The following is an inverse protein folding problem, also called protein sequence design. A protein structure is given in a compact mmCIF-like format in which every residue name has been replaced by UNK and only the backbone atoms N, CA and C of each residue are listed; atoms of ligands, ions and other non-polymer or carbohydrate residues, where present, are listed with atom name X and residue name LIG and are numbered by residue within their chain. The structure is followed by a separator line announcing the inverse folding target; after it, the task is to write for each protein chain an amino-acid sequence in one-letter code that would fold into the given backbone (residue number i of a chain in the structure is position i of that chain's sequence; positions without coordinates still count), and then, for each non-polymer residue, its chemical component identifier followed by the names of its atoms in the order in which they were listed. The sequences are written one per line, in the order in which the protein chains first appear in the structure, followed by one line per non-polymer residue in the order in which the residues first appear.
data_IF_112194878200
#
_entry.id   IF_112194878200
#
_cell.length_a   1.000
_cell.length_b   1.000
_cell.length_c   1.000
_cell.angle_alpha   90.00
_cell.angle_beta   90.00
_cell.angle_gamma   90.00
#
_symmetry.space_group_name_H-M   'P 1'
#
loop_
_entity.id
_entity.type
_entity.pdbx_description
1 polymer ?
#
# COMPACT_ATOMS: atom_id res chain seq x y z
N UNK A 1 20.12 -24.29 12.52
CA UNK A 1 21.56 -23.24 12.54
C UNK A 1 21.02 -22.29 11.18
N UNK A 2 20.85 -22.76 9.94
CA UNK A 2 20.70 -21.41 9.28
C UNK A 2 19.57 -20.50 9.24
N UNK A 3 18.45 -20.49 9.68
CA UNK A 3 17.36 -19.95 10.15
C UNK A 3 17.85 -18.89 11.22
N UNK A 4 18.49 -19.15 12.19
CA UNK A 4 18.98 -18.53 13.09
C UNK A 4 19.96 -17.72 12.94
N UNK A 5 20.74 -18.03 12.11
CA UNK A 5 21.98 -16.90 11.70
C UNK A 5 21.42 -16.09 10.17
N UNK A 6 20.49 -16.15 9.80
CA UNK A 6 19.76 -15.16 8.70
C UNK A 6 19.08 -14.21 10.04
N UNK A 7 18.59 -14.79 10.94
CA UNK A 7 17.69 -13.73 12.07
C UNK A 7 18.46 -12.72 12.53
N UNK A 8 19.65 -13.49 12.99
CA UNK A 8 20.88 -12.66 13.72
C UNK A 8 21.14 -11.59 12.84
N UNK A 9 21.77 -11.87 11.35
CA UNK A 9 22.47 -11.04 10.56
C UNK A 9 21.09 -9.64 10.43
N UNK A 10 19.68 -10.31 10.49
CA UNK A 10 18.83 -9.39 10.15
C UNK A 10 18.50 -8.39 11.44
N UNK A 11 18.89 -9.00 12.19
CA UNK A 11 18.87 -8.29 13.53
C UNK A 11 20.40 -7.54 13.92
N UNK A 12 21.60 -7.55 13.29
CA UNK A 12 22.52 -7.14 13.46
C UNK A 12 22.18 -5.90 12.22
N UNK A 13 21.99 -5.88 10.94
CA UNK A 13 21.82 -5.15 9.69
C UNK A 13 20.75 -4.01 10.41
N UNK A 14 19.33 -4.55 11.29
CA UNK A 14 18.48 -3.74 11.97
C UNK A 14 18.72 -2.80 12.94
N UNK A 15 19.93 -3.48 13.97
CA UNK A 15 20.32 -2.59 14.80
C UNK A 15 21.81 -1.33 13.88
N UNK A 16 22.45 -1.26 12.71
CA UNK A 16 23.41 -0.78 12.20
C UNK A 16 22.42 0.36 12.01
N UNK A 17 21.57 -0.53 11.17
CA UNK A 17 20.58 0.82 10.82
C UNK A 17 19.64 1.92 11.12
N UNK A 18 19.49 1.34 12.68
CA UNK A 18 18.35 1.97 13.43
C UNK A 18 19.68 3.01 14.25
N UNK A 19 20.54 2.62 14.29
CA UNK A 19 21.79 3.61 14.91
C UNK A 19 22.00 5.06 13.80
N UNK A 20 21.51 4.61 12.78
CA UNK A 20 21.94 5.68 11.75
C UNK A 20 20.49 6.40 11.43
N UNK A 21 19.05 5.88 12.13
CA UNK A 21 18.11 6.50 12.25
C UNK A 21 18.30 8.32 13.01
N UNK A 22 17.69 9.31 13.02
CA UNK A 22 17.27 10.38 13.48
C UNK A 22 16.61 10.20 14.77
N UNK A 23 16.25 10.51 15.91
CA UNK A 23 15.46 10.45 16.92
C UNK A 23 14.68 12.05 16.60
N UNK A 24 13.34 11.90 17.21
CA UNK A 24 12.99 13.70 17.09
C UNK A 24 13.71 14.76 18.23
N UNK A 25 14.13 13.82 19.22
CA UNK A 25 14.85 14.68 20.44
C UNK A 25 16.61 15.11 20.09
N UNK A 26 16.38 15.17 19.23
CA UNK A 26 17.65 15.36 18.55
C UNK A 26 17.69 16.65 17.34
N UNK A 27 16.31 16.85 17.00
CA UNK A 27 15.77 18.07 16.91
C UNK A 27 15.48 19.37 17.47
N UNK A 28 15.99 20.48 17.55
CA UNK A 28 15.87 21.20 18.26
C UNK A 28 14.94 22.67 17.66
N UNK A 29 14.57 23.34 18.18
CA UNK A 29 13.29 24.59 17.75
C UNK A 29 14.63 25.38 17.33
N UNK A 30 14.02 26.35 16.37
CA UNK A 30 15.16 27.23 15.87
C UNK A 30 16.63 27.22 15.13
N UNK A 31 16.82 25.96 14.98
CA UNK A 31 17.80 25.51 14.19
C UNK A 31 17.43 25.25 12.49
N UNK A 32 18.19 25.09 12.10
CA UNK A 32 18.00 24.93 10.46
C UNK A 32 18.42 23.27 10.34
N UNK A 33 17.57 22.28 9.53
CA UNK A 33 18.08 21.55 9.00
C UNK A 33 17.99 20.89 7.38
N UNK A 34 18.40 20.70 6.85
CA UNK A 34 18.63 19.64 5.71
C UNK A 34 17.33 18.52 5.62
N UNK A 35 16.15 18.91 4.98
CA UNK A 35 15.62 17.98 4.70
C UNK A 35 14.81 17.41 3.27
N UNK A 36 14.32 16.68 3.27
CA UNK A 36 13.57 16.07 2.31
C UNK A 36 11.78 16.14 2.44
N UNK A 37 11.32 16.90 2.15
CA UNK A 37 9.38 17.12 2.17
C UNK A 37 8.70 16.67 0.95
N UNK A 38 7.75 15.90 1.67
CA UNK A 38 6.45 16.04 0.43
C UNK A 38 5.15 16.93 1.11
N UNK A 39 4.48 18.14 0.19
CA UNK A 39 4.26 18.85 0.44
C UNK A 39 2.48 18.52 -0.22
N UNK A 40 1.58 17.97 0.18
CA UNK A 40 0.33 17.77 0.13
C UNK A 40 -0.97 18.49 0.52
N UNK A 41 -1.89 18.97 -0.06
CA UNK A 41 -2.38 20.11 0.75
C UNK A 41 -2.66 21.43 1.83
N UNK A 42 -1.50 21.64 1.71
CA UNK A 42 -0.96 22.20 2.69
C UNK A 42 0.27 22.02 4.09
N UNK A 43 -0.07 20.36 4.01
CA UNK A 43 0.46 20.02 4.64
C UNK A 43 1.52 19.35 4.46
N UNK A 44 2.58 19.19 4.89
CA UNK A 44 4.22 18.33 5.04
C UNK A 44 4.43 17.39 5.57
N UNK A 45 4.80 15.99 5.18
CA UNK A 45 5.91 15.36 5.86
C UNK A 45 7.21 15.31 5.40
N UNK A 46 7.84 15.06 6.25
CA UNK A 46 9.27 15.40 6.61
C UNK A 46 9.46 13.70 6.18
N UNK A 47 10.75 13.60 4.97
CA UNK A 47 11.26 12.12 4.68
C UNK A 47 11.95 12.20 5.33
N UNK A 48 13.03 12.88 5.26
CA UNK A 48 14.18 12.54 5.53
C UNK A 48 15.18 13.80 6.71
N UNK A 49 15.58 13.74 7.30
CA UNK A 49 16.29 14.70 7.69
C UNK A 49 18.15 14.87 7.99
N UNK A 50 18.79 15.93 7.36
CA UNK A 50 20.35 15.50 7.36
C UNK A 50 20.79 14.12 7.08
N UNK A 51 19.44 13.48 5.49
CA UNK A 51 20.26 12.43 5.14
C UNK A 51 19.35 11.23 5.75
N UNK A 52 19.38 10.85 6.94
CA UNK A 52 18.75 9.89 7.77
C UNK A 52 17.14 9.91 7.75
N UNK A 53 16.62 9.15 8.14
CA UNK A 53 14.91 8.75 8.17
C UNK A 53 14.70 8.68 9.65
N UNK A 54 13.17 9.68 9.83
CA UNK A 54 13.22 9.90 11.19
C UNK A 54 12.19 9.19 11.97
N UNK A 55 12.33 8.71 13.20
CA UNK A 55 12.41 7.26 13.79
C UNK A 55 10.46 7.09 13.88
N UNK A 56 9.93 8.49 14.13
CA UNK A 56 8.70 8.43 14.31
C UNK A 56 7.82 9.10 12.73
N UNK A 57 6.96 9.52 12.75
CA UNK A 57 6.04 10.41 11.62
C UNK A 57 5.90 11.76 12.29
N UNK A 58 7.00 12.31 11.33
CA UNK A 58 6.82 14.31 11.36
C UNK A 58 6.17 14.78 10.30
N UNK A 59 4.83 15.63 10.99
CA UNK A 59 3.91 15.77 9.68
C UNK A 59 4.16 17.69 10.38
N UNK A 60 3.51 18.33 9.54
CA UNK A 60 3.85 19.90 9.95
C UNK A 60 3.00 20.89 8.71
N UNK A 61 3.20 21.68 8.71
CA UNK A 61 2.90 22.88 7.88
C UNK A 61 4.25 24.04 7.26
N UNK A 62 4.26 24.14 5.97
CA UNK A 62 4.96 25.28 5.46
C UNK A 62 4.32 25.96 4.99
N UNK A 63 4.78 27.42 4.71
CA UNK A 63 4.12 28.63 4.11
C UNK A 63 3.51 27.97 2.77
N UNK A 64 3.46 29.27 2.14
CA UNK A 64 2.38 28.81 1.10
C UNK A 64 3.35 28.24 -0.32
N UNK A 65 3.74 27.24 -0.81
CA UNK A 65 3.87 26.54 -1.44
C UNK A 65 3.47 25.78 -2.59
N UNK A 66 3.29 25.18 -4.01
CA UNK A 66 2.60 24.28 -4.42
C UNK A 66 2.78 22.69 -3.75
N UNK A 67 2.30 21.97 -4.30
CA UNK A 67 1.82 20.16 -3.76
C UNK A 67 3.38 19.61 -4.55
N UNK A 68 3.97 19.27 -3.74
CA UNK A 68 5.58 18.65 -4.56
C UNK A 68 6.04 18.22 -3.26
N UNK A 69 7.62 17.60 -3.82
CA UNK A 69 8.34 16.83 -3.10
C UNK A 69 9.59 18.13 -2.91
N UNK A 70 10.19 18.14 -2.06
CA UNK A 70 11.04 19.49 -1.97
C UNK A 70 12.48 18.89 -1.33
N UNK A 71 13.42 19.44 -1.41
CA UNK A 71 14.69 19.13 -0.74
C UNK A 71 15.28 21.10 -0.10
N UNK A 72 15.92 20.90 0.77
CA UNK A 72 15.84 21.99 1.06
C UNK A 72 16.70 21.93 2.30
N UNK A 73 17.23 23.39 2.82
CA UNK A 73 16.97 23.78 4.27
C UNK A 73 15.88 24.56 5.15
N UNK A 74 15.82 24.05 6.06
CA UNK A 74 14.22 24.26 6.79
C UNK A 74 14.47 24.77 8.10
N UNK A 75 14.09 25.75 8.38
CA UNK A 75 14.27 26.44 9.61
C UNK A 75 12.78 25.57 10.44
N UNK A 76 13.44 24.85 11.78
CA UNK A 76 11.57 24.70 12.73
C UNK A 76 11.83 25.81 13.63
N UNK A 77 10.16 26.22 13.56
CA UNK A 77 9.93 27.16 14.25
C UNK A 77 9.24 26.67 15.87
N UNK A 78 8.52 25.32 15.66
CA UNK A 78 8.09 25.00 16.58
C UNK A 78 8.04 23.38 16.52
N UNK A 79 8.29 22.12 17.33
CA UNK A 79 7.77 21.28 17.33
C UNK A 79 6.72 20.79 18.95
N UNK A 80 5.37 20.03 18.18
CA UNK A 80 4.26 19.72 19.12
C UNK A 80 4.41 18.03 19.02
N UNK A 81 4.45 17.25 20.06
CA UNK A 81 4.51 15.72 19.93
C UNK A 81 3.14 15.71 20.07
N UNK A 82 2.15 14.70 19.30
CA UNK A 82 0.47 14.38 19.77
C UNK A 82 0.75 12.50 19.84
N UNK A 83 0.79 12.05 20.88
CA UNK A 83 0.63 10.47 21.12
C UNK A 83 2.13 9.96 20.35
N UNK A 84 1.93 9.59 18.77
CA UNK A 84 3.16 8.83 18.36
C UNK A 84 3.34 9.65 16.99
N UNK A 85 2.84 10.94 17.10
CA UNK A 85 3.01 11.67 15.82
C UNK A 85 4.05 12.86 15.91
N UNK A 86 5.31 13.49 15.62
CA UNK A 86 4.98 14.55 15.44
C UNK A 86 4.89 15.62 14.91
N UNK A 87 4.35 16.98 15.12
CA UNK A 87 3.79 17.74 13.79
C UNK A 87 5.10 19.53 14.57
N UNK A 88 5.11 19.63 13.34
CA UNK A 88 6.78 20.64 13.13
C UNK A 88 6.07 21.88 12.29
N UNK A 89 6.38 23.28 12.12
CA UNK A 89 6.16 24.21 11.87
C UNK A 89 7.88 24.64 11.28
N UNK A 90 7.39 24.36 9.59
CA UNK A 90 9.13 25.11 9.37
C UNK A 90 8.84 26.43 8.88
N UNK A 91 9.83 27.00 8.61
CA UNK A 91 10.16 27.99 7.34
C UNK A 91 11.02 27.62 6.51
N UNK A 92 10.82 27.62 5.06
CA UNK A 92 11.17 27.54 4.01
C UNK A 92 12.77 28.92 4.14
N UNK A 93 13.90 28.32 3.99
CA UNK A 93 15.24 28.95 4.05
C UNK A 93 15.59 29.07 2.63
N UNK A 94 15.92 27.61 2.36
CA UNK A 94 16.12 27.43 0.78
C UNK A 94 16.09 26.02 -0.03
N UNK A 95 15.33 25.97 -0.53
CA UNK A 95 14.39 24.57 -0.89
C UNK A 95 14.46 24.63 -2.57
N UNK A 96 14.37 23.36 -3.00
CA UNK A 96 14.03 23.29 -4.73
C UNK A 96 12.93 22.11 -4.73
N UNK A 97 12.39 22.28 -5.47
CA UNK A 97 10.66 21.66 -5.72
C UNK A 97 11.76 20.36 -6.38
N UNK A 98 11.71 19.20 -6.40
CA UNK A 98 12.17 17.67 -6.99
C UNK A 98 11.28 17.70 -7.94
N UNK A 99 11.54 17.88 -9.42
CA UNK A 99 10.85 17.36 -10.41
C UNK A 99 10.72 16.35 -10.58
N UNK A 100 9.35 15.83 -11.69
CA UNK A 100 8.33 14.59 -11.67
C UNK A 100 9.45 14.12 -12.36
N UNK A 101 9.68 12.53 -12.48
CA UNK A 101 10.72 12.06 -13.53
C UNK A 101 10.15 12.13 -14.83
N UNK A 102 10.63 11.44 -16.01
CA UNK A 102 10.28 11.56 -17.29
C UNK A 102 8.96 10.98 -17.33
N UNK A 103 9.35 9.59 -16.66
CA UNK A 103 8.15 8.27 -16.44
C UNK A 103 6.89 9.15 -16.12
N UNK A 104 6.65 9.84 -15.20
CA UNK A 104 5.79 10.48 -13.59
C UNK A 104 5.21 11.55 -15.22
N UNK A 105 5.82 12.01 -15.10
CA UNK A 105 5.42 13.54 -16.72
C UNK A 105 4.66 12.32 -17.71
N UNK A 106 5.13 11.43 -18.30
CA UNK A 106 4.72 11.12 -19.99
C UNK A 106 3.69 10.44 -18.91
N UNK A 107 3.45 9.39 -18.25
CA UNK A 107 1.98 8.55 -17.54
C UNK A 107 0.60 10.21 -16.82
N UNK A 108 1.43 10.72 -16.72
CA UNK A 108 0.28 12.16 -16.47
C UNK A 108 -0.07 13.14 -17.68
N UNK A 109 0.86 12.84 -18.79
CA UNK A 109 -0.08 13.23 -20.29
C UNK A 109 -0.33 12.55 -20.77
N UNK A 110 -0.39 11.04 -20.51
CA UNK A 110 -1.66 10.15 -21.27
C UNK A 110 -2.72 10.55 -20.49
N UNK A 111 -2.27 9.92 -19.07
CA UNK A 111 -3.83 10.33 -17.83
C UNK A 111 -4.36 11.71 -18.23
N UNK A 112 -4.08 13.35 -18.95
CA UNK A 112 -4.61 14.22 -18.80
C UNK A 112 -5.73 14.15 -20.34
N UNK A 113 -5.19 13.06 -21.65
CA UNK A 113 -5.78 12.98 -22.45
C UNK A 113 -6.59 12.18 -21.89
N UNK A 114 -6.54 10.94 -22.06
CA UNK A 114 -7.47 9.85 -21.60
C UNK A 114 -8.89 10.59 -20.47
N UNK A 115 -8.82 11.37 -20.14
CA UNK A 115 -9.25 12.00 -19.32
C UNK A 115 -10.39 13.13 -19.32
N UNK A 116 -10.11 13.58 -20.54
CA UNK A 116 -10.34 14.91 -20.99
C UNK A 116 -11.87 15.13 -20.70
N UNK A 117 -12.77 13.63 -21.42
CA UNK A 117 -14.37 14.16 -21.72
C UNK A 117 -14.85 12.94 -20.35
N UNK A 118 -14.36 12.86 -19.64
CA UNK A 118 -14.94 11.58 -17.95
C UNK A 118 -15.62 13.05 -17.67
N UNK A 119 -16.57 12.41 -16.75
CA UNK A 119 -17.27 13.24 -15.57
C UNK A 119 -16.23 13.52 -14.76
N UNK A 120 -16.64 14.72 -13.94
CA UNK A 120 -15.59 15.19 -12.60
C UNK A 120 -15.34 14.22 -11.25
N UNK A 121 -16.60 12.99 -11.27
CA UNK A 121 -16.24 12.45 -10.34
C UNK A 121 -14.99 11.34 -10.61
N UNK A 122 -15.47 10.87 -12.02
CA UNK A 122 -14.46 9.38 -12.92
C UNK A 122 -13.45 9.96 -12.49
N UNK A 123 -12.90 11.07 -13.37
CA UNK A 123 -11.45 12.04 -12.94
C UNK A 123 -11.29 11.87 -11.73
N UNK A 124 -11.86 12.77 -10.30
CA UNK A 124 -11.07 12.48 -9.25
C UNK A 124 -10.54 11.03 -8.85
N UNK A 125 -11.75 10.01 -9.03
CA UNK A 125 -11.37 8.95 -8.64
C UNK A 125 -10.46 8.07 -9.63
N UNK A 126 -10.12 8.16 -10.68
CA UNK A 126 -9.14 7.46 -11.60
C UNK A 126 -8.02 8.23 -11.05
N UNK A 127 -7.39 9.67 -10.56
CA UNK A 127 -6.45 9.82 -10.51
C UNK A 127 -6.17 8.99 -8.94
N UNK A 128 -6.98 8.90 -8.13
CA UNK A 128 -6.89 8.46 -7.10
C UNK A 128 -5.97 6.96 -7.09
N UNK A 129 -6.83 6.24 -7.92
CA UNK A 129 -6.77 4.63 -8.19
C UNK A 129 -5.55 4.51 -8.97
N UNK A 130 -5.21 5.60 -9.88
CA UNK A 130 -3.91 5.00 -11.37
C UNK A 130 -2.66 5.73 -10.64
N UNK A 131 -3.17 6.94 -10.74
CA UNK A 131 -1.68 7.94 -9.98
C UNK A 131 -1.54 7.54 -8.40
N UNK A 132 -2.22 7.35 -7.76
CA UNK A 132 -1.89 7.74 -6.24
C UNK A 132 -2.24 9.26 -5.50
N UNK A 133 -3.54 9.63 -6.40
CA UNK A 133 -3.61 11.17 -6.27
C UNK A 133 -4.47 11.26 -5.27
N UNK A 134 -5.27 10.93 -4.00
CA UNK A 134 -5.81 11.68 -3.50
C UNK A 134 -6.44 12.59 -2.92
N UNK A 135 -5.78 13.45 -3.45
CA UNK A 135 -6.24 15.05 -2.73
C UNK A 135 -7.62 15.56 -3.05
N UNK A 136 -7.99 15.26 -4.43
CA UNK A 136 -9.38 15.78 -5.28
C UNK A 136 -10.71 14.81 -4.73
N UNK A 137 -10.39 13.91 -3.93
CA UNK A 137 -11.40 12.93 -3.61
C UNK A 137 -12.42 13.71 -2.41
N UNK A 138 -13.25 14.22 -2.47
CA UNK A 138 -14.28 14.87 -1.32
C UNK A 138 -14.14 14.10 -0.09
N UNK A 139 -14.04 14.59 1.11
CA UNK A 139 -14.30 14.22 2.42
C UNK A 139 -15.40 13.08 2.99
N UNK A 140 -16.63 13.15 2.23
CA UNK A 140 -17.55 12.51 2.77
C UNK A 140 -17.29 11.14 2.14
N UNK A 141 -16.86 11.34 0.62
CA UNK A 141 -16.66 9.73 -0.01
C UNK A 141 -15.68 9.42 0.55
N UNK A 142 -14.28 10.31 1.37
CA UNK A 142 -13.45 9.01 1.86
C UNK A 142 -13.73 8.52 3.12
N UNK A 143 -15.22 9.61 3.98
CA UNK A 143 -15.57 8.75 5.00
C UNK A 143 -16.00 7.95 4.51
N UNK A 144 -17.11 7.79 3.69
CA UNK A 144 -17.68 6.54 3.15
C UNK A 144 -16.45 5.37 2.72
N UNK A 145 -15.73 5.27 1.91
CA UNK A 145 -15.05 4.63 1.64
C UNK A 145 -13.73 3.99 3.33
N UNK A 146 -14.15 4.76 4.00
CA UNK A 146 -13.05 3.56 4.86
C UNK A 146 -14.31 3.13 5.70
N UNK A 147 -15.27 3.85 6.06
CA UNK A 147 -16.53 3.03 6.60
C UNK A 147 -16.80 1.58 6.68
N UNK A 148 -16.68 1.64 5.02
CA UNK A 148 -17.04 -0.07 4.04
C UNK A 148 -15.77 -0.78 4.44
N UNK A 149 -14.69 -0.53 4.61
CA UNK A 149 -13.41 -0.99 4.66
C UNK A 149 -12.57 -0.81 3.36
N UNK A 150 -12.92 0.12 2.47
CA UNK A 150 -12.27 -0.11 1.01
C UNK A 150 -10.96 0.84 1.16
N UNK A 151 -10.71 1.42 1.82
CA UNK A 151 -9.33 2.59 2.14
C UNK A 151 -8.30 2.19 1.00
N UNK A 152 -8.07 0.68 1.41
CA UNK A 152 -7.16 -0.39 0.77
C UNK A 152 -7.07 -0.07 -0.71
N UNK A 153 -8.70 0.14 -1.91
CA UNK A 153 -8.32 -0.08 -3.13
C UNK A 153 -7.96 1.10 -3.66
N UNK A 154 -8.36 2.00 -2.62
CA UNK A 154 -8.53 3.65 -3.62
C UNK A 154 -7.09 4.38 -2.55
N UNK A 155 -5.77 3.38 -1.95
CA UNK A 155 -4.69 3.64 -1.89
C UNK A 155 -3.67 3.33 -3.07
N UNK A 156 -3.11 3.13 -3.39
CA UNK A 156 -1.81 2.51 -4.85
C UNK A 156 -1.36 1.11 -3.91
N UNK A 157 -1.54 0.07 -4.45
CA UNK A 157 -1.48 -1.48 -3.34
C UNK A 157 -0.59 -2.55 -4.17
N UNK A 158 -1.06 -3.72 -3.51
CA UNK A 158 -0.87 -5.01 -3.96
C UNK A 158 -1.58 -5.30 -5.47
N UNK A 159 -2.63 -5.11 -5.06
CA UNK A 159 -3.63 -4.89 -5.63
C UNK A 159 -3.27 -4.45 -7.64
N UNK A 160 -2.92 -3.36 -7.71
CA UNK A 160 -2.75 -2.59 -8.92
C UNK A 160 -1.23 -3.18 -9.18
N UNK A 161 -0.08 -3.44 -8.63
CA UNK A 161 0.69 -4.68 -8.74
C UNK A 161 0.90 -5.69 -9.63
N UNK A 162 -0.38 -6.47 -8.94
CA UNK A 162 -1.32 -7.94 -9.48
C UNK A 162 -1.83 -7.55 -10.93
N UNK A 163 -2.67 -6.62 -10.93
CA UNK A 163 -3.11 -6.57 -11.94
C UNK A 163 -2.61 -6.01 -13.21
N UNK A 164 -0.94 -5.10 -12.93
CA UNK A 164 -0.39 -4.47 -14.41
C UNK A 164 -0.06 -6.18 -14.40
N UNK A 165 0.88 -7.05 -13.25
CA UNK A 165 1.49 -8.61 -13.87
C UNK A 165 0.59 -9.38 -14.57
N UNK A 166 -0.86 -9.22 -13.90
CA UNK A 166 -1.51 -10.37 -15.03
C UNK A 166 -1.93 -9.77 -16.23
N UNK A 167 -2.49 -8.53 -16.90
CA UNK A 167 -2.29 -8.17 -17.84
C UNK A 167 -1.27 -8.35 -18.78
N UNK A 168 -0.23 -7.97 -18.41
CA UNK A 168 1.01 -7.94 -19.32
C UNK A 168 1.61 -9.32 -19.59
N UNK A 169 1.42 -10.56 -18.57
CA UNK A 169 1.38 -11.95 -18.44
C UNK A 169 0.36 -12.43 -19.35
N UNK A 170 -0.52 -12.18 -19.47
CA UNK A 170 -1.48 -12.01 -20.28
C UNK A 170 -1.53 -12.32 -21.93
N UNK A 171 -0.37 -11.31 -22.27
CA UNK A 171 -0.22 -10.62 -23.61
C UNK A 171 0.55 -11.29 -24.03
N UNK A 172 2.37 -11.15 -22.48
CA UNK A 172 3.30 -11.79 -23.38
C UNK A 172 3.37 -13.59 -23.82
N UNK A 173 2.40 -14.02 -22.55
CA UNK A 173 2.42 -15.61 -22.65
C UNK A 173 1.77 -15.85 -24.26
N UNK A 174 0.37 -14.92 -24.62
CA UNK A 174 0.02 -15.39 -25.97
C UNK A 174 1.41 -15.16 -27.57
N UNK A 175 2.30 -14.72 -27.18
CA UNK A 175 2.96 -14.15 -28.03
C UNK A 175 4.34 -14.50 -28.41
N UNK A 176 4.95 -15.08 -26.61
CA UNK A 176 6.57 -15.83 -26.59
C UNK A 176 6.29 -17.01 -25.63
N UNK A 177 7.18 -17.38 -25.96
CA UNK A 177 6.91 -19.50 -25.59
C UNK A 177 7.94 -19.38 -24.75
N UNK A 178 8.99 -18.52 -24.32
CA UNK A 178 10.71 -18.17 -23.46
C UNK A 178 9.73 -17.72 -22.04
N UNK A 179 9.87 -18.43 -21.40
CA UNK A 179 9.13 -18.04 -19.90
C UNK A 179 10.08 -17.11 -19.09
N UNK A 180 11.77 -17.00 -19.66
CA UNK A 180 12.72 -16.74 -18.93
C UNK A 180 12.24 -14.73 -19.23
N UNK A 181 12.42 -14.95 -20.80
CA UNK A 181 11.60 -14.10 -21.32
C UNK A 181 10.61 -12.92 -21.12
N UNK A 182 9.74 -14.05 -20.69
CA UNK A 182 8.32 -13.70 -20.21
C UNK A 182 8.33 -12.56 -18.58
N UNK A 183 9.29 -13.04 -17.78
CA UNK A 183 9.83 -12.88 -16.48
C UNK A 183 10.47 -11.67 -16.59
N UNK A 184 11.62 -11.84 -17.26
CA UNK A 184 12.32 -10.18 -17.87
C UNK A 184 11.56 -9.37 -17.81
N UNK A 185 10.24 -9.57 -19.42
CA UNK A 185 9.64 -8.40 -19.28
C UNK A 185 8.63 -7.60 -18.70
N UNK A 186 7.93 -8.59 -17.18
CA UNK A 186 6.91 -8.75 -16.64
C UNK A 186 7.77 -7.88 -15.48
N UNK A 187 9.35 -7.85 -14.81
CA UNK A 187 10.10 -7.47 -14.40
C UNK A 187 10.17 -5.70 -14.37
N UNK A 188 10.41 -5.76 -15.97
CA UNK A 188 10.52 -4.26 -16.86
C UNK A 188 9.33 -3.28 -16.16
N UNK A 189 8.17 -4.47 -16.88
CA UNK A 189 7.10 -3.72 -16.97
C UNK A 189 6.67 -3.19 -15.55
N UNK A 190 6.72 -3.67 -14.74
CA UNK A 190 6.57 -3.15 -13.14
C UNK A 190 6.96 -2.52 -12.57
N UNK A 191 8.41 -2.06 -13.11
CA UNK A 191 9.77 -1.13 -13.23
C UNK A 191 9.23 0.08 -13.44
N UNK A 192 8.58 -0.03 -15.07
CA UNK A 192 8.68 0.86 -15.60
C UNK A 192 7.17 1.34 -14.61
N UNK A 193 6.83 1.22 -14.65
CA UNK A 193 4.88 1.38 -13.84
C UNK A 193 5.05 1.54 -12.36
N UNK A 194 6.36 1.35 -11.54
CA UNK A 194 6.88 1.53 -10.42
C UNK A 194 7.31 3.12 -10.46
N UNK A 195 7.91 3.31 -11.04
CA UNK A 195 9.18 4.90 -11.60
C UNK A 195 7.77 5.93 -12.16
N UNK A 196 6.41 5.44 -12.95
CA UNK A 196 5.64 6.17 -13.07
C UNK A 196 4.74 6.94 -12.13
N UNK A 197 4.58 6.13 -11.25
CA UNK A 197 3.62 7.10 -10.42
C UNK A 197 4.07 7.25 -9.04
N UNK A 198 3.20 7.79 -8.44
CA UNK A 198 3.16 8.59 -6.99
C UNK A 198 3.66 7.67 -6.25
N UNK A 199 5.01 7.40 -5.79
CA UNK A 199 5.23 6.85 -4.41
C UNK A 199 4.43 6.94 -3.22
N UNK A 200 4.38 5.65 -2.94
CA UNK A 200 3.30 5.41 -1.53
C UNK A 200 4.30 4.30 -0.78
N UNK A 201 4.21 4.10 0.81
CA UNK A 201 4.41 2.69 1.13
C UNK A 201 3.86 1.85 1.16
N UNK A 202 2.65 1.35 1.03
CA UNK A 202 2.00 0.28 0.25
C UNK A 202 2.42 0.20 -0.90
N UNK A 203 2.40 0.97 -2.01
CA UNK A 203 3.23 -0.05 -3.29
C UNK A 203 4.04 0.10 -3.63
N UNK A 204 5.30 0.82 -2.85
CA UNK A 204 6.68 0.23 -2.89
C UNK A 204 7.04 -0.74 -2.08
N UNK A 205 6.17 -1.36 -1.26
CA UNK A 205 6.41 -2.90 -0.48
C UNK A 205 6.12 -3.78 -1.33
N UNK A 206 4.98 -3.74 -2.51
CA UNK A 206 4.16 -4.56 -2.94
C UNK A 206 5.29 -4.55 -4.47
N UNK A 207 5.94 -3.63 -4.87
CA UNK A 207 6.74 -3.70 -5.69
C UNK A 207 7.92 -4.33 -5.62
N UNK A 208 8.63 -4.04 -4.09
CA UNK A 208 9.67 -4.80 -3.77
C UNK A 208 9.33 -6.66 -3.50
N UNK A 209 7.99 -6.48 -3.26
CA UNK A 209 7.61 -8.51 -3.03
C UNK A 209 7.25 -8.93 -4.22
N UNK A 210 7.02 -8.17 -5.87
CA UNK A 210 6.82 -8.24 -6.54
C UNK A 210 8.16 -8.64 -7.52
N UNK A 211 9.27 -7.71 -7.22
CA UNK A 211 10.56 -8.11 -8.05
C UNK A 211 11.17 -8.97 -7.46
N UNK A 212 10.90 -9.50 -6.05
CA UNK A 212 11.75 -10.34 -5.08
C UNK A 212 11.03 -12.18 -5.45
N UNK A 213 9.88 -12.06 -6.42
CA UNK A 213 9.31 -13.13 -6.04
C UNK A 213 9.45 -13.15 -8.08
N UNK A 214 9.49 -12.43 -8.99
CA UNK A 214 10.19 -12.13 -10.19
C UNK A 214 11.23 -12.92 -10.45
N UNK A 215 12.17 -11.97 -9.56
CA UNK A 215 13.91 -12.94 -9.78
C UNK A 215 13.49 -14.42 -9.26
N UNK A 216 13.11 -14.24 -8.26
CA UNK A 216 12.88 -15.95 -7.93
C UNK A 216 12.39 -16.50 -8.45
N UNK A 217 11.63 -16.17 -9.67
CA UNK A 217 11.32 -17.25 -10.61
C UNK A 217 11.71 -17.10 -12.07
N UNK A 218 12.74 -16.39 -12.08
CA UNK A 218 13.73 -16.41 -13.34
C UNK A 218 14.92 -16.75 -12.97
N UNK A 219 15.45 -17.35 -11.46
CA UNK A 219 16.50 -18.18 -10.96
C UNK A 219 16.16 -19.70 -10.75
N UNK A 220 14.98 -19.78 -9.85
CA UNK A 220 14.46 -21.02 -9.68
C UNK A 220 13.10 -21.29 -10.04
N UNK A 221 13.05 -22.50 -10.39
CA UNK A 221 12.02 -23.11 -11.18
C UNK A 221 10.64 -22.82 -9.98
N UNK A 222 10.69 -23.46 -8.66
CA UNK A 222 9.75 -22.95 -7.27
C UNK A 222 10.39 -22.20 -6.66
N UNK A 223 9.05 -20.81 -6.09
CA UNK A 223 9.60 -19.98 -5.88
C UNK A 223 9.09 -20.17 -4.12
N UNK A 224 9.20 -19.85 -3.23
CA UNK A 224 8.85 -20.05 -1.63
C UNK A 224 8.15 -18.75 -1.25
N UNK A 225 6.96 -18.44 -1.10
CA UNK A 225 6.10 -16.96 -0.98
C UNK A 225 6.24 -17.14 0.57
N UNK A 226 6.77 -17.81 1.24
CA UNK A 226 7.22 -17.35 2.92
C UNK A 226 8.67 -16.51 2.57
N UNK A 227 9.82 -17.76 1.99
CA UNK A 227 10.67 -16.61 1.51
C UNK A 227 11.17 -15.46 1.20
N UNK A 228 10.46 -15.26 0.00
CA UNK A 228 9.69 -14.18 -0.89
C UNK A 228 9.39 -13.23 0.22
N UNK A 229 8.08 -13.33 0.96
CA UNK A 229 7.59 -12.47 2.34
C UNK A 229 8.79 -11.88 3.14
N UNK A 230 9.47 -12.67 3.37
CA UNK A 230 10.44 -12.57 4.47
C UNK A 230 11.87 -11.87 3.56
N UNK A 231 12.59 -12.25 2.49
CA UNK A 231 13.46 -11.47 1.67
C UNK A 231 12.80 -9.94 1.57
N UNK A 232 11.12 -9.45 0.82
CA UNK A 232 10.86 -8.85 0.81
C UNK A 232 10.77 -7.49 1.92
N UNK A 233 10.74 -7.83 3.31
CA UNK A 233 10.70 -7.40 4.03
C UNK A 233 11.62 -7.13 4.93
N UNK A 234 13.06 -7.70 4.87
CA UNK A 234 14.13 -7.43 5.19
C UNK A 234 14.77 -6.31 4.21
N UNK A 235 14.55 -6.10 2.56
CA UNK A 235 14.67 -5.66 1.83
C UNK A 235 13.79 -4.25 2.31
N UNK A 236 12.83 -4.37 2.42
CA UNK A 236 11.98 -2.80 3.22
C UNK A 236 12.67 -2.25 4.11
N UNK A 237 13.19 -2.79 5.12
CA UNK A 237 13.80 -2.55 6.31
C UNK A 237 15.26 -2.19 5.94
N UNK A 238 15.92 -2.83 5.33
CA UNK A 238 16.99 -2.33 4.65
C UNK A 238 16.94 -0.51 4.08
N UNK A 239 16.04 -0.85 3.40
CA UNK A 239 15.89 0.75 2.31
C UNK A 239 15.06 1.44 3.42
N UNK A 240 14.35 1.79 4.42
CA UNK A 240 14.01 2.29 5.35
C UNK A 240 13.72 1.65 7.02
N UNK A 241 14.60 1.68 8.12
CA UNK A 241 14.32 0.63 9.08
C UNK A 241 12.88 1.14 9.70
N UNK A 242 12.47 2.70 10.15
CA UNK A 242 11.77 3.05 10.78
C UNK A 242 10.59 2.54 9.91
N UNK A 243 10.48 1.60 9.16
CA UNK A 243 8.95 1.23 8.06
C UNK A 243 8.48 -0.01 9.07
N UNK A 244 9.13 -0.62 9.71
CA UNK A 244 8.68 -1.35 10.86
C UNK A 244 7.30 -0.84 11.46
N UNK A 245 7.17 0.35 12.10
CA UNK A 245 6.45 1.22 13.03
C UNK A 245 5.27 1.76 11.98
N UNK A 246 5.35 1.67 10.71
CA UNK A 246 4.19 2.19 9.90
C UNK A 246 2.70 0.76 10.04
N UNK A 247 1.82 2.20 10.72
CA UNK A 247 0.71 1.17 10.19
C UNK A 247 0.60 0.62 8.97
N UNK A 248 0.81 1.43 7.84
CA UNK A 248 0.55 0.26 6.42
C UNK A 248 1.27 -0.97 6.53
N UNK A 249 3.31 -0.85 6.94
CA UNK A 249 4.21 -1.86 6.99
C UNK A 249 3.60 -3.04 7.62
N UNK A 250 2.60 -2.72 9.04
CA UNK A 250 2.48 -3.67 9.77
C UNK A 250 0.92 -4.56 8.95
N UNK A 251 -0.26 -3.78 8.08
CA UNK A 251 -1.16 -4.40 7.73
C UNK A 251 -1.23 -5.12 6.45
N UNK A 252 0.51 -4.04 5.58
CA UNK A 252 0.33 -5.42 4.48
C UNK A 252 1.05 -6.57 4.93
N UNK A 253 2.15 -6.87 5.41
CA UNK A 253 2.74 -8.06 5.87
C UNK A 253 1.90 -8.54 6.73
N UNK A 254 1.08 -8.28 7.53
CA UNK A 254 0.27 -8.96 8.49
C UNK A 254 -1.17 -9.56 7.71
N UNK A 255 -1.22 -8.48 6.35
CA UNK A 255 -2.08 -9.53 5.42
C UNK A 255 -1.60 -10.39 4.96
N UNK A 256 -0.29 -10.75 4.17
CA UNK A 256 0.52 -12.01 3.52
C UNK A 256 0.96 -12.89 4.66
N UNK A 257 0.69 -12.68 5.71
CA UNK A 257 0.94 -13.36 6.91
C UNK A 257 -0.08 -14.61 6.47
N UNK A 258 -1.66 -13.70 7.50
CA UNK A 258 -2.66 -14.21 7.32
C UNK A 258 -2.98 -15.63 6.06
N UNK A 259 -2.27 -14.66 4.45
CA UNK A 259 -2.43 -15.36 3.35
C UNK A 259 -1.72 -16.81 3.27
N UNK A 260 -0.62 -16.62 3.57
CA UNK A 260 0.54 -17.62 3.38
C UNK A 260 0.48 -19.01 4.37
N UNK A 261 0.16 -18.71 5.90
CA UNK A 261 0.76 -19.38 6.86
C UNK A 261 -0.59 -19.77 7.77
N UNK A 262 -2.11 -18.83 7.19
CA UNK A 262 -3.32 -19.31 7.81
C UNK A 262 -4.37 -19.77 7.11
N UNK A 263 -4.89 -18.81 6.26
CA UNK A 263 -5.77 -19.04 5.44
C UNK A 263 -5.13 -20.62 4.47
N UNK A 264 -4.12 -21.38 4.33
CA UNK A 264 -4.07 -22.62 3.75
C UNK A 264 -5.17 -23.56 4.60
N UNK A 265 -4.51 -23.34 6.07
CA UNK A 265 -5.56 -24.42 7.06
C UNK A 265 -6.67 -24.08 6.89
N UNK A 266 -7.42 -22.99 7.20
CA UNK A 266 -9.07 -22.40 6.89
C UNK A 266 -10.03 -22.66 5.44
N UNK A 267 -8.83 -22.86 4.95
CA UNK A 267 -9.55 -23.07 3.35
C UNK A 267 -9.97 -24.84 3.54
N UNK A 268 -9.34 -26.00 4.28
CA UNK A 268 -9.55 -26.87 4.25
C UNK A 268 -10.81 -27.16 4.77
N UNK A 269 -12.07 -26.22 5.44
CA UNK A 269 -12.73 -26.17 5.67
C UNK A 269 -13.93 -26.38 4.84
N UNK A 270 -13.50 -25.73 4.05
CA UNK A 270 -14.40 -25.80 2.39
C UNK A 270 -13.72 -27.47 1.72
N UNK A 271 -14.08 -28.30 2.11
CA UNK A 271 -14.25 -29.71 1.69
C UNK A 271 -14.74 -29.84 0.40
N UNK A 272 -16.06 -29.30 0.06
CA UNK A 272 -16.60 -29.46 -0.79
C UNK A 272 -16.24 -27.86 -2.43
N UNK A 273 -15.00 -27.35 -2.19
CA UNK A 273 -14.21 -26.54 -3.01
C UNK A 273 -15.34 -25.69 -3.80
N UNK A 274 -16.22 -25.36 -2.63
CA UNK A 274 -17.22 -24.02 -3.23
C UNK A 274 -16.78 -22.67 -3.40
N UNK A 275 -16.25 -21.97 -4.55
CA UNK A 275 -15.28 -20.72 -4.90
C UNK A 275 -15.91 -19.14 -3.92
N UNK A 276 -17.18 -19.23 -3.77
CA UNK A 276 -17.74 -18.12 -2.95
C UNK A 276 -17.22 -18.54 -1.38
N UNK A 277 -17.38 -19.59 -0.92
CA UNK A 277 -17.19 -20.02 0.32
C UNK A 277 -15.61 -19.52 0.06
N UNK A 278 -14.81 -20.59 -0.60
CA UNK A 278 -13.24 -19.85 -0.52
C UNK A 278 -12.59 -18.50 -0.39
N UNK A 279 -13.82 -17.51 -1.01
CA UNK A 279 -13.61 -16.30 -0.93
C UNK A 279 -14.02 -15.29 0.01
N UNK A 280 -15.09 -16.14 0.89
CA UNK A 280 -15.47 -15.57 2.55
C UNK A 280 -14.87 -15.97 3.36
N UNK A 281 -14.09 -17.09 3.12
CA UNK A 281 -13.02 -17.17 4.14
C UNK A 281 -11.24 -17.00 3.95
N UNK A 282 -11.29 -16.47 2.59
CA UNK A 282 -9.94 -15.56 2.46
C UNK A 282 -10.09 -14.46 3.22
N UNK A 283 -10.82 -13.58 2.98
CA UNK A 283 -11.42 -12.75 3.46
C UNK A 283 -11.13 -12.09 4.93
N UNK A 284 -12.40 -12.81 5.59
CA UNK A 284 -12.54 -13.29 6.86
C UNK A 284 -11.15 -13.29 7.79
N UNK A 285 -10.09 -14.49 6.93
CA UNK A 285 -9.17 -14.73 7.58
C UNK A 285 -8.18 -13.52 7.14
N UNK A 286 -7.92 -12.85 6.54
CA UNK A 286 -6.83 -11.78 6.48
C UNK A 286 -7.98 -10.40 7.38
N UNK A 287 -8.75 -10.21 7.43
CA UNK A 287 -9.58 -9.61 8.03
C UNK A 287 -9.94 -9.55 10.19
N UNK A 288 -9.74 -10.76 10.38
CA UNK A 288 -9.87 -11.58 11.56
C UNK A 288 -7.99 -11.42 12.13
N UNK A 289 -7.43 -11.67 11.05
CA UNK A 289 -5.95 -11.53 11.59
C UNK A 289 -5.43 -10.18 11.70
N UNK A 290 -6.33 -8.98 10.91
CA UNK A 290 -5.82 -7.41 11.32
C UNK A 290 -6.46 -6.74 12.21
N UNK A 291 -7.45 -7.37 13.00
CA UNK A 291 -8.31 -7.07 13.66
C UNK A 291 -7.38 -6.00 14.65
N UNK A 292 -6.50 -6.94 15.44
CA UNK A 292 -5.50 -5.89 16.79
C UNK A 292 -5.25 -4.56 16.53
N UNK A 293 -4.04 -4.67 14.91
CA UNK A 293 -3.60 -3.70 14.37
C UNK A 293 -4.72 -2.94 14.11
N UNK A 294 -5.74 -2.91 13.56
CA UNK A 294 -6.78 -2.00 13.24
C UNK A 294 -7.40 -1.37 14.66
N UNK A 295 -7.54 -2.34 15.48
CA UNK A 295 -8.11 -1.48 16.82
C UNK A 295 -6.84 -0.52 17.35
N UNK A 296 -5.71 -1.12 17.37
CA UNK A 296 -4.28 -0.42 18.07
C UNK A 296 -4.61 1.42 17.67
N UNK A 297 -4.68 1.21 15.64
CA UNK A 297 -4.20 2.51 15.34
C UNK A 297 -5.62 3.49 14.57
N UNK A 298 -6.69 2.55 15.23
CA UNK A 298 -7.97 3.30 14.27
C UNK A 298 -9.14 2.89 15.31
N UNK A 299 -8.95 2.54 16.56
CA UNK A 299 -10.59 2.33 17.22
C UNK A 299 -11.08 1.54 16.75
N UNK A 300 -11.22 0.97 15.87
CA UNK A 300 -12.09 0.42 15.10
C UNK A 300 -12.27 -0.97 14.84
N UNK A 301 -13.23 -1.76 14.50
CA UNK A 301 -13.40 -3.16 14.37
C UNK A 301 -14.30 -2.64 12.56
N UNK A 302 -13.91 -3.60 11.95
CA UNK A 302 -14.83 -3.51 10.50
C UNK A 302 -15.58 -5.14 10.09
N UNK A 303 -16.37 -5.08 11.05
CA UNK A 303 -17.14 -6.61 11.29
C UNK A 303 -17.63 -6.96 9.72
N UNK A 304 -18.65 -6.18 9.39
CA UNK A 304 -19.18 -6.52 8.50
C UNK A 304 -18.71 -6.05 6.59
N UNK A 305 -17.37 -5.46 7.04
CA UNK A 305 -16.27 -5.34 5.82
C UNK A 305 -16.21 -6.39 4.72
N UNK A 306 -16.30 -7.53 4.90
CA UNK A 306 -16.59 -8.79 4.51
C UNK A 306 -17.32 -9.08 3.04
N UNK A 307 -18.61 -8.36 3.67
CA UNK A 307 -19.88 -8.36 2.48
C UNK A 307 -20.04 -7.43 1.60
N UNK A 308 -19.28 -6.02 2.21
CA UNK A 308 -19.02 -5.01 1.11
C UNK A 308 -17.49 -5.51 -0.20
N UNK A 309 -16.81 -6.13 1.02
CA UNK A 309 -15.62 -6.47 -0.26
C UNK A 309 -16.03 -7.79 -0.70
N UNK A 310 -16.64 -8.71 -0.35
CA UNK A 310 -17.13 -9.54 -1.54
C UNK A 310 -17.96 -8.91 -2.82
N UNK A 311 -18.62 -8.05 -2.99
CA UNK A 311 -19.08 -7.44 -4.06
C UNK A 311 -18.30 -6.48 -4.96
N UNK A 312 -17.74 -5.20 -3.47
CA UNK A 312 -16.93 -4.24 -4.14
C UNK A 312 -15.43 -4.44 -5.08
N UNK A 313 -15.01 -5.35 -4.57
CA UNK A 313 -13.45 -6.00 -4.60
C UNK A 313 -13.33 -6.15 -6.01
N UNK A 314 -14.41 -7.20 -6.39
CA UNK A 314 -14.28 -7.65 -7.50
C UNK A 314 -14.70 -6.30 -8.74
N UNK A 315 -15.54 -5.41 -8.25
CA UNK A 315 -16.09 -4.60 -9.16
C UNK A 315 -15.35 -3.97 -9.32
N UNK A 316 -14.01 -3.29 -8.11
CA UNK A 316 -13.02 -2.13 -8.36
C UNK A 316 -12.09 -2.89 -9.06
N UNK A 317 -11.67 -4.35 -8.86
CA UNK A 317 -10.58 -4.43 -9.47
C UNK A 317 -10.82 -4.86 -11.22
N UNK A 318 -12.17 -4.99 -11.49
CA UNK A 318 -12.44 -4.86 -13.11
C UNK A 318 -12.79 -3.51 -13.38
N UNK A 319 -13.29 -2.52 -12.73
CA UNK A 319 -12.42 -0.88 -13.11
C UNK A 319 -11.22 -0.78 -13.12
N UNK A 320 -10.58 -0.44 -12.00
CA UNK A 320 -9.32 -0.23 -12.48
C UNK A 320 -8.70 -1.02 -13.84
N UNK A 321 -8.79 -2.28 -13.75
CA UNK A 321 -8.49 -3.12 -14.90
C UNK A 321 -9.12 -2.33 -16.60
N UNK A 322 -9.88 -2.38 -16.45
CA UNK A 322 -10.67 -1.55 -17.55
C UNK A 322 -9.89 0.16 -17.79
N UNK A 323 -9.72 0.14 -16.93
CA UNK A 323 -8.79 1.57 -16.68
C UNK A 323 -7.44 1.64 -17.24
N UNK A 324 -6.29 0.49 -17.05
CA UNK A 324 -5.39 0.54 -17.36
C UNK A 324 -5.43 -0.06 -18.83
N UNK A 325 -6.44 -0.83 -19.65
CA UNK A 325 -6.35 -0.99 -20.80
C UNK A 325 -6.74 0.32 -21.31
N UNK A 326 -7.92 1.16 -21.39
CA UNK A 326 -7.87 2.72 -21.27
C UNK A 326 -6.69 3.42 -21.55
N UNK A 327 -5.40 3.00 -20.75
CA UNK A 327 -4.54 4.37 -20.52
C UNK A 327 -3.67 3.64 -21.63
N UNK A 328 -3.50 2.35 -21.89
CA UNK A 328 -2.78 1.50 -22.86
C UNK A 328 -3.24 2.22 -24.35
N UNK A 329 -4.71 1.84 -24.84
CA UNK A 329 -5.23 2.72 -25.59
C UNK A 329 -5.00 4.14 -26.17
N UNK A 330 -4.65 4.73 -24.99
CA UNK A 330 -4.68 5.67 -25.18
C UNK A 330 -3.54 6.09 -26.03
N UNK A 331 -2.65 5.69 -26.05
CA UNK A 331 -1.14 5.83 -26.90
C UNK A 331 -1.35 5.83 -27.92
N UNK A 332 -2.68 4.93 -28.81
CA UNK A 332 -3.26 4.88 -30.15
C UNK A 332 -4.40 5.77 -29.84
N UNK A 333 -4.66 6.70 -29.46
CA UNK A 333 -5.90 7.47 -29.71
C UNK A 333 -7.51 6.85 -29.52
N UNK A 334 -7.08 5.69 -28.66
CA UNK A 334 -8.14 4.62 -28.89
C UNK A 334 -8.84 4.65 -27.69
N UNK A 335 -8.93 4.75 -26.52
CA UNK A 335 -9.39 5.20 -25.54
C UNK A 335 -10.47 5.77 -25.36
N UNK A 336 -11.81 6.54 -26.12
CA UNK A 336 -12.92 6.58 -26.38
C UNK A 336 -14.12 5.40 -26.42
N UNK A 337 -13.24 4.69 -27.47
CA UNK A 337 -13.67 2.94 -27.21
C UNK A 337 -14.58 2.24 -25.68
N UNK A 338 -13.65 2.73 -24.82
CA UNK A 338 -13.98 1.91 -23.56
C UNK A 338 -14.45 3.27 -22.35
N UNK A 339 -14.10 4.50 -22.76
CA UNK A 339 -14.84 5.42 -22.19
C UNK A 339 -16.33 5.29 -21.59
N UNK A 340 -17.14 5.24 -22.15
CA UNK A 340 -18.68 4.72 -22.00
C UNK A 340 -19.17 3.54 -20.73
N UNK A 341 -17.81 2.55 -20.85
CA UNK A 341 -17.83 1.21 -19.65
C UNK A 341 -16.95 2.07 -18.40
N UNK A 342 -16.32 2.73 -18.64
CA UNK A 342 -15.31 3.22 -17.29
C UNK A 342 -16.48 4.07 -16.85
N UNK A 343 -17.39 4.94 -17.44
CA UNK A 343 -18.58 5.79 -17.10
C UNK A 343 -19.70 4.79 -16.23
N UNK A 344 -20.28 3.74 -16.88
CA UNK A 344 -20.75 3.07 -16.22
C UNK A 344 -20.49 2.20 -14.82
N UNK A 345 -19.02 1.73 -15.16
CA UNK A 345 -18.42 1.04 -13.63
C UNK A 345 -18.43 2.00 -12.74
N UNK A 346 -18.01 3.31 -12.90
CA UNK A 346 -17.70 4.53 -11.55
C UNK A 346 -19.42 4.76 -10.76
N UNK A 347 -20.30 5.20 -12.17
CA UNK A 347 -21.35 5.18 -11.30
C UNK A 347 -22.38 3.81 -10.77
N UNK A 348 -21.92 2.45 -11.06
CA UNK A 348 -22.58 1.50 -10.36
C UNK A 348 -21.42 1.46 -9.29
N UNK A 349 -19.90 1.89 -9.21
CA UNK A 349 -18.96 1.64 -8.13
C UNK A 349 -19.71 2.33 -6.85
N UNK A 350 -19.94 3.89 -7.10
CA UNK A 350 -20.28 5.34 -6.15
C UNK A 350 -21.85 4.67 -5.88
N UNK A 351 -22.53 3.97 -6.17
CA UNK A 351 -23.81 3.85 -6.12
C UNK A 351 -23.84 2.36 -4.83
N UNK A 352 -22.85 1.84 -5.27
CA UNK A 352 -22.93 0.65 -4.38
C UNK A 352 -22.15 1.22 -3.04
N UNK A 353 -21.16 2.54 -2.88
CA UNK A 353 -20.14 2.66 -2.17
C UNK A 353 -21.07 3.43 -1.20
N UNK A 354 -22.01 4.68 -1.83
CA UNK A 354 -23.48 4.81 -1.23
C UNK A 354 -24.49 4.10 -0.27
N UNK A 355 -25.03 3.06 -1.05
CA UNK A 355 -25.44 2.05 -0.67
C UNK A 355 -24.96 1.25 0.86
N UNK A 356 -23.49 0.22 0.96
CA UNK A 356 -23.11 0.19 1.96
C UNK A 356 -22.41 1.23 2.65
N UNK A 357 -22.64 2.40 2.59
CA UNK A 357 -22.47 3.26 3.06
C UNK A 357 -23.50 3.40 4.76
N UNK A 358 -24.70 3.24 4.04
CA UNK A 358 -25.68 3.61 4.84
C UNK A 358 -26.15 2.33 5.61
N UNK A 359 -25.61 1.20 5.39
CA UNK A 359 -25.88 0.02 6.37
C UNK A 359 -25.53 0.06 7.90
N UNK A 360 -25.81 0.03 8.72
CA UNK A 360 -25.45 0.15 10.11
C UNK A 360 -24.73 -1.01 10.61
N UNK A 361 -23.62 -0.62 11.09
CA UNK A 361 -22.71 -1.98 11.96
C UNK A 361 -21.66 -2.49 10.71
N UNK A 362 -21.32 -1.53 9.94
CA UNK A 362 -20.34 -2.21 8.96
C UNK A 362 -18.95 -1.83 9.84
N UNK A 363 -18.67 -1.00 10.57
CA UNK A 363 -17.55 -0.27 11.68
C UNK A 363 -18.43 0.13 12.47
N UNK A 364 -17.64 -0.86 13.79
CA UNK A 364 -18.42 -0.31 15.18
C UNK A 364 -16.56 0.44 15.61
N UNK A 365 -16.95 1.40 16.73
CA UNK A 365 -15.61 1.89 17.47
C UNK A 365 -15.60 0.93 18.78
N UNK A 366 -14.62 0.83 18.80
CA UNK A 366 -14.00 0.07 19.88
C UNK A 366 -12.20 0.04 20.30
N UNK A 367 -12.60 0.74 21.67
CA UNK A 367 -11.47 1.58 22.16
C UNK A 367 -10.49 0.55 23.15
N UNK A 368 -10.99 -0.62 23.49
CA UNK A 368 -9.89 -1.46 24.66
C UNK A 368 -8.85 -1.49 23.66
N UNK A 369 -7.39 -1.36 24.29
CA UNK A 369 -6.08 -1.79 23.44
C UNK A 369 -5.97 -3.67 24.24
N UNK A 370 -6.63 -3.85 25.12
CA UNK A 370 -6.71 -5.26 25.69
C UNK A 370 -6.85 -5.77 24.69
N UNK A 371 -6.96 -6.05 23.65
CA UNK A 371 -7.25 -6.74 22.59
C UNK A 371 -6.01 -7.23 22.02
N UNK A 372 -4.80 -6.80 22.04
CA UNK A 372 -3.76 -7.21 21.75
C UNK A 372 -3.07 -8.07 22.63
N UNK A 373 -3.16 -7.83 23.89
CA UNK A 373 -2.62 -9.11 24.83
C UNK A 373 -3.50 -10.49 24.31
N UNK A 374 -4.98 -10.72 24.36
CA UNK A 374 -5.58 -12.02 23.90
C UNK A 374 -5.28 -12.49 22.53
N UNK A 375 -5.18 -11.45 21.60
CA UNK A 375 -4.51 -11.77 20.16
C UNK A 375 -3.40 -12.36 20.00
N UNK A 376 -2.13 -11.60 20.82
CA UNK A 376 -0.67 -12.17 20.88
C UNK A 376 -0.92 -13.63 22.16
N UNK A 377 -1.93 -13.44 22.94
CA UNK A 377 -1.43 -15.09 23.77
C UNK A 377 -2.05 -16.23 22.37
N UNK A 378 -3.08 -15.86 21.55
CA UNK A 378 -3.97 -16.86 20.92
C UNK A 378 -3.12 -17.01 19.66
N UNK A 379 -1.91 -16.04 18.93
CA UNK A 379 -0.80 -16.71 18.11
C UNK A 379 0.17 -17.60 18.70
N UNK A 380 0.74 -16.83 20.30
CA UNK A 380 1.46 -18.17 20.74
C UNK A 380 0.78 -19.36 21.26
N UNK A 381 -0.26 -19.65 21.08
CA UNK A 381 -0.99 -20.92 21.51
C UNK A 381 -0.78 -21.70 20.29
N UNK A 382 -1.14 -20.69 18.84
CA UNK A 382 -1.06 -21.30 17.60
C UNK A 382 0.38 -21.86 17.34
N UNK A 383 1.56 -21.11 17.73
CA UNK A 383 2.27 -21.43 17.28
C UNK A 383 3.18 -22.71 18.36
N UNK A 384 2.76 -22.50 18.91
CA UNK A 384 3.07 -24.17 20.18
C UNK A 384 2.35 -24.91 19.86
N UNK A 385 1.23 -24.74 19.35
CA UNK A 385 0.36 -26.38 19.18
C UNK A 385 0.94 -26.68 17.93
N UNK A 386 1.26 -25.78 16.70
CA UNK A 386 1.73 -26.37 16.09
C UNK A 386 3.50 -27.08 15.77
N UNK A 387 3.91 -26.62 16.80
CA UNK A 387 5.63 -27.21 17.01
C UNK A 387 5.74 -28.76 17.99
N UNK A 388 4.55 -28.70 18.75
CA UNK A 388 3.69 -30.35 19.17
C UNK A 388 3.50 -31.33 18.07
N UNK A 389 2.70 -30.51 16.93
CA UNK A 389 1.69 -31.56 15.94
C UNK A 389 3.17 -31.96 15.30
N UNK A 390 4.49 -31.31 14.80
CA UNK A 390 4.92 -31.91 14.02
C UNK A 390 6.67 -32.28 14.39
N UNK A 391 6.33 -32.45 16.21
CA UNK A 391 7.43 -33.74 16.56
C UNK A 391 6.46 -35.01 17.08
N UNK A 392 5.78 -35.36 16.92
CA UNK A 392 4.71 -36.66 16.74
C UNK A 392 4.54 -36.97 14.61
#
# INVERSE_FOLDING_TARGET
MKKLFLLMILFIILMLRFSLSVRVTEIFQKEVYRMNLSLEDGRIKVLKINNKYPLKNIYGKLGYKENGKYEGYFLVKSIKEYENIYFVELEDIKSRKIEDNFLEKYLQTLFNRAEEDYSYGTKNINRAILLGDNTRIRKDLKEKIRYIGLSHIFAMSGLHIGLVIAIFYFIFKKSIRNKRLIEILLLTSITLYYLSVKESPSFTRAYIMAVVYLLGKLFYEKVDLGKTLFISAAVSILINPTVIFSVSFQLSYGAMIAIIYIFPYIRKINYKKFKILDYILFTTTIQIFLIPITVYYFNSIQFLSVISNLILLPLASLYITVNYIALFLENFYLSFLIKPIIEILYKILIYLIDFFSELPYLSVEYESKNLIYIYIVFLVIIIVYKNIKQRD
#
